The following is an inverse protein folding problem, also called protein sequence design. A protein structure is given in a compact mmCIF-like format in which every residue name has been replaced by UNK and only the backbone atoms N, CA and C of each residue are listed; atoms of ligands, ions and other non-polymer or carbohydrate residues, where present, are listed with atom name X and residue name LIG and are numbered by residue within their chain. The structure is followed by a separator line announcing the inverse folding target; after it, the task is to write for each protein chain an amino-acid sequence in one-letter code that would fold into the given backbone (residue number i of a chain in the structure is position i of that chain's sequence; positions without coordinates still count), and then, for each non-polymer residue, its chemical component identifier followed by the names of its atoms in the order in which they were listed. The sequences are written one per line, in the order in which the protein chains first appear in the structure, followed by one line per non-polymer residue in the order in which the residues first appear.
data_IF_658630769971
#
_entry.id   IF_658630769971
#
_cell.length_a   1.000
_cell.length_b   1.000
_cell.length_c   1.000
_cell.angle_alpha   90.00
_cell.angle_beta   90.00
_cell.angle_gamma   90.00
#
_symmetry.space_group_name_H-M   'P 1'
#
loop_
_entity.id
_entity.type
_entity.pdbx_description
1 polymer ?
#
# COMPACT_ATOMS: atom_id res chain seq x y z
N UNK A 1 -0.06 18.91 -0.47
CA UNK A 1 0.07 18.69 -1.85
C UNK A 1 -0.39 17.53 -1.99
N UNK A 2 -0.80 16.96 -2.84
CA UNK A 2 -1.08 15.46 -3.18
C UNK A 2 -0.24 15.19 -4.56
N UNK A 3 1.20 14.66 -3.86
CA UNK A 3 1.88 14.03 -4.09
C UNK A 3 1.26 12.53 -5.48
N UNK A 4 0.60 12.09 -6.22
CA UNK A 4 0.05 10.92 -6.56
C UNK A 4 0.71 9.55 -6.07
N UNK A 5 0.75 9.45 -4.97
CA UNK A 5 1.27 8.21 -4.01
C UNK A 5 1.01 6.79 -4.52
N UNK A 6 1.14 6.05 -4.28
CA UNK A 6 0.97 4.42 -4.53
C UNK A 6 -0.22 4.43 -4.05
N UNK A 7 -0.52 5.20 -2.55
CA UNK A 7 -2.13 5.32 -2.43
C UNK A 7 -3.06 5.31 -3.27
N UNK A 8 -3.19 6.46 -3.59
CA UNK A 8 -3.57 7.20 -5.17
C UNK A 8 -4.42 6.24 -6.32
N UNK A 9 -2.74 5.46 -6.62
CA UNK A 9 -3.38 4.68 -7.72
C UNK A 9 -3.94 2.85 -6.77
N UNK A 10 -3.34 2.95 -5.93
CA UNK A 10 -4.15 1.90 -5.41
C UNK A 10 -5.93 1.91 -4.99
N UNK A 11 -6.39 3.41 -4.69
CA UNK A 11 -7.48 3.86 -4.71
C UNK A 11 -8.32 3.50 -5.95
N UNK A 12 -7.58 4.27 -7.06
CA UNK A 12 -8.26 3.98 -8.51
C UNK A 12 -7.95 2.82 -8.75
N UNK A 13 -7.30 1.70 -8.88
CA UNK A 13 -7.61 0.85 -8.85
C UNK A 13 -8.24 -0.61 -8.34
N UNK A 14 -8.41 -0.41 -6.59
CA UNK A 14 -9.19 -0.64 -5.83
C UNK A 14 -10.60 -0.47 -6.29
N UNK A 15 -11.13 0.79 -6.91
CA UNK A 15 -12.24 1.49 -6.82
C UNK A 15 -12.85 2.05 -5.69
N UNK A 16 -12.17 2.08 -4.47
CA UNK A 16 -12.35 3.33 -3.86
C UNK A 16 -12.08 4.44 -3.97
N UNK A 17 -12.99 5.33 -3.48
CA UNK A 17 -13.17 6.91 -3.67
C UNK A 17 -12.44 7.57 -2.59
N UNK A 18 -12.27 7.17 -1.58
CA UNK A 18 -11.06 7.94 -0.79
C UNK A 18 -10.13 7.02 -0.32
N UNK A 19 -8.69 7.41 0.40
CA UNK A 19 -7.79 6.96 0.80
C UNK A 19 -8.30 6.33 2.15
N UNK A 20 -8.95 6.70 2.97
CA UNK A 20 -9.51 6.51 4.35
C UNK A 20 -10.77 4.95 3.87
N UNK A 21 -11.07 4.54 2.85
CA UNK A 21 -11.69 3.24 2.42
C UNK A 21 -10.71 1.79 2.24
N UNK A 22 -9.14 2.62 1.83
CA UNK A 22 -8.11 2.07 1.30
C UNK A 22 -7.90 1.46 3.12
N UNK A 23 -7.83 2.37 4.04
CA UNK A 23 -7.22 2.12 5.48
C UNK A 23 -8.39 1.19 6.29
N UNK A 24 -9.50 1.34 5.86
CA UNK A 24 -10.70 1.00 6.42
C UNK A 24 -10.78 -0.78 6.21
N UNK A 25 -9.93 -1.40 5.76
CA UNK A 25 -9.77 -2.57 5.24
C UNK A 25 -10.86 -3.74 4.22
N UNK A 26 -11.92 -2.66 3.91
CA UNK A 26 -12.62 -3.40 2.87
C UNK A 26 -12.25 -4.22 1.78
N UNK A 27 -11.36 -3.76 1.10
CA UNK A 27 -10.54 -3.84 -0.59
C UNK A 27 -9.20 -4.49 0.00
N UNK A 28 -8.65 -5.13 1.43
CA UNK A 28 -7.47 -5.62 1.41
C UNK A 28 -7.05 -6.47 0.81
N UNK A 29 -7.98 -7.57 0.32
CA UNK A 29 -7.93 -8.61 -0.99
C UNK A 29 -7.74 -8.40 -2.33
N UNK A 30 -8.61 -7.10 -2.62
CA UNK A 30 -8.21 -6.50 -3.79
C UNK A 30 -6.65 -5.82 -3.83
N UNK A 31 -6.52 -4.73 -3.39
CA UNK A 31 -5.04 -4.31 -2.89
C UNK A 31 -3.51 -4.77 -2.88
N UNK A 32 -4.43 -5.90 -2.36
CA UNK A 32 -3.14 -7.02 -2.26
C UNK A 32 -2.74 -7.99 -3.58
N UNK A 33 -3.81 -8.35 -4.53
CA UNK A 33 -4.09 -8.71 -5.82
C UNK A 33 -3.64 -7.70 -6.60
N UNK A 34 -3.92 -6.41 -6.73
CA UNK A 34 -3.36 -5.38 -7.27
C UNK A 34 -1.63 -5.00 -7.17
N UNK A 35 -1.02 -4.99 -5.76
CA UNK A 35 -0.06 -5.09 -5.16
C UNK A 35 1.11 -6.09 -5.85
N UNK A 36 0.46 -7.55 -6.03
CA UNK A 36 1.27 -8.55 -6.25
C UNK A 36 1.19 -8.27 -7.86
N UNK A 37 0.64 -7.97 -9.12
CA UNK A 37 0.85 -7.47 -10.00
C UNK A 37 1.48 -6.41 -10.29
N UNK A 38 2.14 -5.11 -9.27
CA UNK A 38 2.69 -4.05 -9.83
C UNK A 38 3.34 -4.65 -9.52
N UNK A 39 4.90 -3.90 -10.16
CA UNK A 39 6.35 -4.24 -10.45
C UNK A 39 6.58 -3.29 -9.17
N UNK A 40 7.56 -3.19 -7.98
CA UNK A 40 8.13 -2.84 -7.29
C UNK A 40 9.12 -1.54 -7.68
N UNK A 41 9.28 -1.69 -9.13
CA UNK A 41 10.34 -0.33 -9.82
C UNK A 41 9.42 0.58 -10.55
N UNK A 42 8.19 0.59 -10.35
CA UNK A 42 7.02 1.16 -10.58
C UNK A 42 6.97 2.45 -10.12
N UNK A 43 6.81 2.64 -8.79
CA UNK A 43 7.42 3.29 -7.74
C UNK A 43 8.09 3.66 -6.84
N UNK A 44 8.41 4.84 -7.10
CA UNK A 44 9.57 5.42 -6.14
C UNK A 44 9.47 4.97 -4.42
N UNK A 45 10.79 4.49 -4.15
CA UNK A 45 10.96 4.26 -2.64
C UNK A 45 10.67 4.84 -1.65
N UNK A 46 9.78 5.97 -1.94
CA UNK A 46 9.87 7.33 -1.15
C UNK A 46 8.00 7.37 -0.97
N UNK A 47 7.59 6.72 -2.45
CA UNK A 47 5.92 6.36 -2.66
C UNK A 47 5.68 5.44 -1.27
N UNK A 48 6.58 4.36 -1.98
CA UNK A 48 6.39 2.73 -0.99
C UNK A 48 6.50 3.13 0.38
N UNK A 49 7.74 4.33 0.77
CA UNK A 49 7.54 4.70 2.44
C UNK A 49 6.94 5.15 3.15
N UNK A 50 6.13 6.32 2.12
CA UNK A 50 4.50 7.04 2.55
C UNK A 50 3.65 6.37 2.69
N UNK A 51 3.15 5.47 2.00
CA UNK A 51 2.16 4.58 1.43
C UNK A 51 2.35 4.06 2.99
N UNK A 52 3.69 3.10 3.15
CA UNK A 52 3.43 2.06 4.98
C UNK A 52 3.30 3.05 5.95
N UNK A 53 3.79 4.26 6.06
CA UNK A 53 3.71 5.38 6.50
C UNK A 53 1.97 5.86 7.21
N UNK A 54 1.47 5.48 5.77
CA UNK A 54 0.24 6.41 6.07
C UNK A 54 -1.02 4.70 6.75
N UNK A 55 -0.42 3.61 6.20
CA UNK A 55 -1.13 2.16 6.50
C UNK A 55 -1.18 1.71 8.12
N UNK A 56 0.24 2.30 8.63
CA UNK A 56 0.75 1.31 9.58
C UNK A 56 0.75 2.74 10.66
N UNK A 57 0.60 4.05 10.13
CA UNK A 57 1.11 5.01 11.04
C UNK A 57 2.80 4.71 11.79
N UNK A 58 3.53 3.92 11.17
CA UNK A 58 4.85 3.89 11.54
C UNK A 58 6.10 3.83 10.19
N UNK A 59 6.71 4.87 11.03
CA UNK A 59 7.89 5.21 10.18
C UNK A 59 8.87 3.89 9.52
N UNK A 60 8.60 2.71 8.76
CA UNK A 60 9.03 2.30 8.53
C UNK A 60 10.72 2.04 7.87
N UNK A 61 11.94 1.67 8.47
CA UNK A 61 12.98 2.10 8.03
C UNK A 61 13.26 0.97 6.70
N UNK A 62 12.18 0.89 5.84
CA UNK A 62 12.64 0.03 4.46
C UNK A 62 13.60 0.50 3.74
N UNK A 63 14.52 -0.16 2.95
CA UNK A 63 15.71 0.26 2.08
C UNK A 63 15.18 -0.05 0.72
N UNK A 64 14.16 -1.21 0.85
CA UNK A 64 14.59 -1.64 -0.59
C UNK A 64 13.04 -1.82 -0.68
N UNK A 65 12.44 -1.51 -2.13
CA UNK A 65 10.79 -1.28 -3.06
C UNK A 65 10.49 -2.64 -2.80
N UNK A 66 11.24 -3.76 -3.12
CA UNK A 66 10.56 -4.95 -2.93
C UNK A 66 10.06 -5.71 -1.49
N UNK A 67 10.97 -5.32 -0.13
CA UNK A 67 10.80 -5.14 0.82
C UNK A 67 9.14 -4.49 0.96
N UNK A 68 9.21 -2.91 0.66
CA UNK A 68 8.26 -2.71 0.86
C UNK A 68 7.11 -3.19 0.94
N UNK A 69 6.99 -3.59 -0.87
CA UNK A 69 5.71 -4.08 -1.01
C UNK A 69 5.54 -5.93 -0.94
N UNK A 70 6.18 -6.29 -0.25
CA UNK A 70 6.11 -7.43 0.33
C UNK A 70 5.13 -7.39 1.82
N UNK A 71 5.94 -6.07 2.74
CA UNK A 71 5.36 -5.42 3.86
C UNK A 71 4.12 -5.20 3.49
N UNK A 72 3.67 -4.36 2.64
CA UNK A 72 2.27 -4.06 2.39
C UNK A 72 1.45 -5.10 2.22
N UNK A 73 1.78 -5.81 1.26
CA UNK A 73 1.09 -6.97 0.29
C UNK A 73 0.55 -8.41 1.71
N UNK A 74 1.88 -7.94 3.24
CA UNK A 74 1.53 -9.11 4.21
C UNK A 74 -0.02 -8.39 5.15
N UNK A 75 0.30 -6.97 5.08
CA UNK A 75 -0.53 -6.33 5.60
C UNK A 75 -1.91 -6.61 5.34
N UNK A 76 -1.90 -5.79 4.02
CA UNK A 76 -3.41 -6.21 3.26
C UNK A 76 -3.41 -8.19 3.05
N UNK A 77 -2.66 -8.83 3.19
CA UNK A 77 -3.53 -10.26 3.19
C UNK A 77 -4.03 -11.16 4.17
N UNK A 78 -4.00 -9.91 5.44
CA UNK A 78 -5.38 -10.34 6.67
C UNK A 78 -4.16 -11.53 7.31
N UNK A 79 -3.15 -11.39 7.55
CA UNK A 79 -1.84 -12.26 8.35
C UNK A 79 -2.00 -11.33 10.03
N UNK A 80 -2.79 -10.56 10.32
CA UNK A 80 -2.95 -10.32 11.54
C UNK A 80 -5.04 -9.90 11.76
N UNK A 81 -4.97 -11.31 11.94
CA UNK A 81 -5.92 -11.41 12.62
C UNK A 81 -5.55 -11.33 13.91
N UNK A 82 -6.19 -10.64 15.09
CA UNK A 82 -5.98 -9.93 16.23
C UNK A 82 -6.64 -11.49 17.32
#
# INVERSE_FOLDING_TARGET
MAEQQLLDFLAEKSGCAYLSELRDGTKNREISRILDKVDADKFSMKDWKDAIEYFTDAKLNIQDQKSAKVFLKKHFSGKYSK
#
